data_IF_233739234767
#
_entry.id   IF_233739234767
#
_cell.length_a   1.000
_cell.length_b   1.000
_cell.length_c   1.000
_cell.angle_alpha   90.00
_cell.angle_beta   90.00
_cell.angle_gamma   90.00
#
_symmetry.space_group_name_H-M   'P 1'
#
loop_
_entity.id
_entity.type
_entity.pdbx_description
1 polymer ?
#
# COMPACT_ATOMS: atom_id res chain seq x y z
N UNK A 1 31.40 -11.37 1.17
CA UNK A 1 30.63 -12.09 0.54
C UNK A 1 31.29 -11.62 -0.89
N UNK A 2 31.85 -12.70 -1.48
CA UNK A 2 32.14 -12.14 -2.86
C UNK A 2 31.23 -11.75 -3.86
N UNK A 3 31.01 -10.52 -4.11
CA UNK A 3 30.00 -10.19 -5.73
C UNK A 3 30.94 -10.63 -6.43
N UNK A 4 29.81 -11.57 -7.63
CA UNK A 4 30.30 -11.86 -8.82
C UNK A 4 30.64 -11.37 -9.75
N UNK A 5 31.79 -9.78 -9.97
CA UNK A 5 32.34 -9.41 -10.95
C UNK A 5 31.07 -8.62 -11.24
N UNK A 6 30.08 -7.69 -10.78
CA UNK A 6 29.52 -6.57 -10.88
C UNK A 6 29.60 -5.55 -9.83
N UNK A 7 29.35 -4.19 -10.19
CA UNK A 7 29.71 -2.87 -9.70
C UNK A 7 28.49 -1.94 -9.33
N UNK A 8 27.69 -1.81 -8.75
CA UNK A 8 26.50 -0.70 -9.09
C UNK A 8 26.87 1.07 -8.11
N UNK A 9 26.74 1.49 -9.24
CA UNK A 9 26.33 2.97 -8.43
C UNK A 9 24.75 3.58 -8.07
N UNK A 10 24.22 3.26 -7.15
CA UNK A 10 22.79 3.58 -7.13
C UNK A 10 22.89 4.77 -6.13
N UNK A 11 21.94 6.14 -6.87
CA UNK A 11 21.68 7.47 -6.63
C UNK A 11 20.27 7.46 -6.37
N UNK A 12 20.18 7.78 -5.14
CA UNK A 12 18.90 7.61 -4.16
C UNK A 12 17.97 8.61 -4.93
N UNK A 13 18.51 9.93 -4.94
CA UNK A 13 17.96 11.16 -5.90
C UNK A 13 18.65 11.75 -6.73
N UNK A 14 17.85 12.28 -8.25
CA UNK A 14 19.20 12.77 -8.47
C UNK A 14 18.77 13.77 -9.09
N UNK A 15 19.68 14.88 -9.09
CA UNK A 15 18.83 16.29 -8.74
C UNK A 15 19.27 17.08 -9.97
N UNK A 16 19.21 18.15 -10.77
CA UNK A 16 19.61 18.36 -12.07
C UNK A 16 21.47 18.74 -11.92
N UNK A 17 21.61 18.82 -10.85
CA UNK A 17 22.79 19.56 -10.65
C UNK A 17 24.03 17.62 -10.67
N UNK A 18 23.11 16.83 -10.83
CA UNK A 18 23.94 15.45 -10.48
C UNK A 18 23.95 14.96 -12.43
N UNK A 19 23.38 15.86 -13.14
CA UNK A 19 23.75 15.58 -14.94
C UNK A 19 25.48 15.81 -14.78
N UNK A 20 25.75 14.65 -15.64
CA UNK A 20 27.64 14.60 -15.24
C UNK A 20 27.71 13.44 -16.36
N UNK A 21 28.98 12.90 -16.56
CA UNK A 21 29.26 11.74 -17.04
C UNK A 21 30.41 10.96 -15.51
N UNK A 22 29.62 9.50 -15.78
CA UNK A 22 29.64 8.97 -14.24
C UNK A 22 30.66 8.26 -14.95
N UNK A 23 31.92 7.46 -14.87
CA UNK A 23 32.89 6.81 -14.67
C UNK A 23 33.23 5.71 -13.54
N UNK A 24 33.04 4.67 -14.50
CA UNK A 24 33.27 3.35 -13.52
C UNK A 24 34.92 2.93 -13.60
N UNK A 25 36.08 2.87 -12.71
CA UNK A 25 37.13 2.17 -12.77
C UNK A 25 37.37 0.68 -12.26
N UNK A 26 37.87 0.17 -12.75
CA UNK A 26 37.94 -1.33 -11.85
C UNK A 26 39.78 -1.87 -12.31
N UNK A 27 40.30 -2.03 -10.55
CA UNK A 27 41.53 -2.05 -11.03
C UNK A 27 42.01 -3.25 -10.28
N UNK A 28 43.39 -3.42 -11.02
CA UNK A 28 43.70 -4.92 -10.40
C UNK A 28 45.43 -5.18 -10.18
N UNK A 29 46.45 -5.82 -9.54
CA UNK A 29 47.53 -5.60 -9.99
C UNK A 29 48.27 -5.56 -11.19
N UNK A 30 47.53 -5.99 -12.39
CA UNK A 30 47.84 -6.47 -13.82
C UNK A 30 47.84 -5.44 -14.86
N UNK A 31 46.37 -4.43 -13.98
CA UNK A 31 46.33 -3.33 -14.95
C UNK A 31 44.83 -3.09 -14.63
N UNK A 32 43.74 -1.84 -14.97
CA UNK A 32 43.04 -0.77 -15.21
C UNK A 32 41.98 -1.22 -16.17
N UNK A 33 40.78 -1.34 -16.16
CA UNK A 33 39.86 -1.59 -17.22
C UNK A 33 38.45 -0.06 -16.73
N UNK A 34 38.16 0.79 -17.38
CA UNK A 34 37.30 2.10 -17.36
C UNK A 34 35.84 1.94 -18.28
N UNK A 35 34.90 2.51 -17.49
CA UNK A 35 33.62 2.26 -18.48
C UNK A 35 32.85 3.61 -18.04
N UNK A 36 32.28 4.42 -18.77
CA UNK A 36 31.71 5.44 -18.58
C UNK A 36 30.51 5.68 -18.71
N UNK A 37 29.42 6.26 -18.05
CA UNK A 37 27.93 6.55 -19.14
C UNK A 37 27.56 7.91 -18.60
N UNK A 38 26.50 8.57 -19.59
CA UNK A 38 26.29 9.81 -19.62
C UNK A 38 24.70 9.93 -18.80
N UNK A 39 24.57 11.04 -17.63
CA UNK A 39 23.51 11.14 -17.04
C UNK A 39 22.78 12.34 -17.08
N UNK A 40 21.53 12.62 -17.74
CA UNK A 40 21.16 14.06 -17.74
C UNK A 40 19.51 14.00 -17.03
N UNK A 41 19.75 14.39 -15.91
CA UNK A 41 18.59 14.91 -15.11
C UNK A 41 17.78 16.44 -15.29
N UNK A 42 16.73 16.20 -15.53
CA UNK A 42 16.05 17.49 -15.21
C UNK A 42 15.26 17.69 -14.37
N UNK A 43 15.27 19.23 -14.01
CA UNK A 43 14.64 19.59 -12.39
C UNK A 43 13.30 19.44 -12.87
N UNK A 44 12.46 18.42 -11.47
CA UNK A 44 10.91 18.74 -11.38
C UNK A 44 10.82 19.98 -11.27
N UNK A 45 9.47 21.00 -11.55
CA UNK A 45 9.44 22.39 -11.25
C UNK A 45 8.65 22.24 -10.01
N UNK A 46 8.97 21.79 -9.14
CA UNK A 46 8.63 21.72 -7.51
C UNK A 46 9.94 21.71 -6.59
N UNK A 47 11.14 21.73 -7.25
CA UNK A 47 12.53 21.32 -6.28
C UNK A 47 12.83 23.03 -6.76
N UNK A 48 13.08 23.66 -5.13
CA UNK A 48 13.97 25.03 -4.96
C UNK A 48 15.24 24.69 -4.91
N UNK A 49 16.13 25.12 -5.98
CA UNK A 49 17.22 24.95 -6.26
C UNK A 49 18.13 25.85 -5.83
N UNK A 50 17.41 27.42 -5.32
CA UNK A 50 18.00 28.27 -5.14
C UNK A 50 18.60 28.47 -3.77
N UNK A 51 19.80 29.00 -3.35
CA UNK A 51 20.25 28.98 -1.76
C UNK A 51 19.13 29.87 -1.31
N UNK A 52 18.82 28.95 0.03
CA UNK A 52 17.85 29.38 0.97
C UNK A 52 18.27 30.25 2.35
N UNK A 53 19.68 30.62 2.22
CA UNK A 53 20.02 31.54 2.91
C UNK A 53 19.35 32.99 3.16
N UNK A 54 19.12 33.37 4.07
CA UNK A 54 18.71 34.23 4.41
C UNK A 54 19.72 35.41 3.69
N UNK A 55 19.19 36.36 2.98
CA UNK A 55 19.84 37.46 2.45
C UNK A 55 20.91 38.29 3.34
N UNK A 56 22.20 38.21 2.69
CA UNK A 56 23.63 38.64 3.28
C UNK A 56 24.12 37.58 3.89
N UNK A 57 24.01 36.24 3.72
CA UNK A 57 24.74 35.27 4.95
C UNK A 57 25.56 34.36 3.42
N UNK A 58 26.93 34.82 3.29
CA UNK A 58 27.99 34.18 2.46
C UNK A 58 28.35 32.62 3.28
N UNK A 59 28.41 31.60 2.34
CA UNK A 59 28.69 30.09 2.32
C UNK A 59 30.18 30.56 3.06
N UNK A 60 30.95 31.33 3.37
CA UNK A 60 32.31 31.21 3.78
C UNK A 60 32.11 31.19 5.08
N UNK A 61 30.65 31.97 5.93
CA UNK A 61 30.37 32.43 6.99
C UNK A 61 29.68 31.29 7.94
N UNK A 62 29.00 30.62 6.96
CA UNK A 62 28.71 28.97 7.61
C UNK A 62 29.82 27.99 8.28
N UNK A 63 31.13 28.32 7.26
CA UNK A 63 32.34 27.62 8.11
C UNK A 63 32.56 27.64 9.65
N UNK A 64 33.01 28.87 10.01
CA UNK A 64 33.16 29.81 11.20
C UNK A 64 32.41 29.49 12.06
N UNK A 65 31.04 28.86 11.47
CA UNK A 65 30.07 28.31 13.16
C UNK A 65 30.46 26.65 13.29
N UNK A 66 31.34 26.72 12.92
CA UNK A 66 31.74 24.92 12.97
C UNK A 66 32.66 24.73 13.87
N UNK A 67 32.67 25.64 14.69
CA UNK A 67 33.85 26.05 16.23
C UNK A 67 32.91 26.16 17.19
N UNK A 68 31.79 26.33 17.28
CA UNK A 68 30.48 26.36 18.37
C UNK A 68 31.10 25.10 19.06
N UNK A 69 30.95 24.85 20.21
CA UNK A 69 31.07 23.61 21.14
C UNK A 69 29.45 23.13 21.04
N UNK A 70 29.21 21.77 21.04
CA UNK A 70 28.27 20.60 20.65
C UNK A 70 27.19 20.66 21.53
N UNK A 71 27.27 21.79 22.82
CA UNK A 71 25.89 21.71 23.77
C UNK A 71 25.13 22.73 23.23
N UNK A 72 25.08 23.33 21.95
CA UNK A 72 23.88 24.10 20.82
C UNK A 72 22.95 22.75 20.78
N UNK A 73 23.21 21.57 20.22
CA UNK A 73 22.11 20.83 19.48
C UNK A 73 21.28 20.04 20.54
N UNK A 74 21.69 20.79 21.78
CA UNK A 74 20.46 19.93 22.82
C UNK A 74 19.71 21.50 22.92
N UNK A 75 19.61 22.41 22.16
CA UNK A 75 18.28 23.43 22.38
C UNK A 75 17.45 23.58 20.88
N UNK A 76 17.51 22.77 19.94
CA UNK A 76 16.78 23.35 18.33
C UNK A 76 15.67 21.60 18.46
N UNK A 77 15.48 20.89 19.22
CA UNK A 77 14.04 20.04 19.63
C UNK A 77 13.29 21.11 20.30
N UNK A 78 13.61 22.11 20.96
CA UNK A 78 12.65 23.09 21.77
C UNK A 78 11.79 24.40 20.87
N UNK A 79 11.29 23.82 19.49
CA UNK A 79 11.01 25.20 18.51
C UNK A 79 9.77 24.53 17.73
N UNK A 80 9.53 22.92 17.73
CA UNK A 80 8.29 22.29 17.28
C UNK A 80 7.15 22.25 18.47
N UNK A 81 5.67 23.04 18.17
CA UNK A 81 4.95 22.93 19.55
C UNK A 81 5.04 21.69 19.70
N UNK A 82 5.00 21.08 21.21
CA UNK A 82 4.52 19.99 21.27
C UNK A 82 2.95 20.02 21.36
N UNK A 83 2.68 18.42 20.30
CA UNK A 83 1.32 18.65 20.18
C UNK A 83 1.13 16.65 20.23
N UNK A 84 -0.04 16.41 20.98
CA UNK A 84 -0.93 15.33 21.84
C UNK A 84 -0.71 14.74 20.27
N UNK A 85 -0.74 13.28 20.06
CA UNK A 85 -0.72 12.30 18.56
C UNK A 85 -2.41 12.55 18.26
N UNK A 86 -1.90 13.18 16.65
CA UNK A 86 -3.88 12.41 15.87
C UNK A 86 -3.02 11.84 15.26
N UNK A 87 -4.32 11.18 14.46
CA UNK A 87 -4.44 10.49 13.32
C UNK A 87 -4.53 11.33 12.49
N UNK A 88 -3.93 11.59 11.27
CA UNK A 88 -4.14 11.82 10.12
C UNK A 88 -4.54 11.08 8.77
N UNK A 89 -4.67 9.29 9.52
CA UNK A 89 -4.98 8.85 8.43
C UNK A 89 -5.36 7.53 9.21
N UNK A 90 -6.39 7.25 9.89
CA UNK A 90 -7.41 6.17 10.57
C UNK A 90 -7.22 4.94 9.71
N UNK A 91 -6.98 3.52 10.63
CA UNK A 91 -7.69 2.51 10.07
C UNK A 91 -9.17 2.34 9.26
N UNK A 92 -9.16 1.35 8.22
CA UNK A 92 -10.64 1.19 7.86
C UNK A 92 -10.73 -0.12 7.47
N UNK A 93 -11.93 -0.78 8.08
CA UNK A 93 -13.06 -2.05 7.89
C UNK A 93 -12.20 -2.49 6.53
N UNK A 94 -11.67 -3.65 6.91
CA UNK A 94 -10.98 -4.84 5.91
C UNK A 94 -12.21 -6.04 5.53
N UNK A 95 -12.39 -6.43 4.49
CA UNK A 95 -12.97 -8.13 4.99
C UNK A 95 -11.48 -8.95 3.90
N UNK A 96 -11.42 -10.03 5.04
CA UNK A 96 -10.25 -10.57 4.03
C UNK A 96 -10.53 -12.37 3.97
N UNK A 97 -10.37 -13.23 3.19
CA UNK A 97 -10.79 -14.78 2.98
C UNK A 97 -9.78 -15.70 3.72
N UNK A 98 -10.11 -16.23 4.84
CA UNK A 98 -9.13 -17.33 5.83
C UNK A 98 -7.72 -17.67 4.64
N UNK A 99 -6.74 -17.33 6.00
CA UNK A 99 -5.44 -17.56 4.82
C UNK A 99 -4.81 -16.72 3.94
N UNK A 100 -6.04 -15.94 3.85
CA UNK A 100 -5.03 -14.78 2.89
C UNK A 100 -4.80 -13.42 3.54
N UNK A 101 -3.43 -12.47 3.12
CA UNK A 101 -3.34 -11.61 3.69
C UNK A 101 -4.20 -10.45 4.32
N UNK A 102 -4.02 -10.21 5.62
CA UNK A 102 -5.09 -8.79 5.12
C UNK A 102 -3.95 -7.35 6.08
N UNK A 103 -4.33 -6.40 5.22
CA UNK A 103 -3.09 -5.56 6.08
C UNK A 103 -4.33 -3.82 6.21
N UNK A 104 -3.58 -3.38 7.24
CA UNK A 104 -4.15 -2.08 7.91
C UNK A 104 -3.35 -0.95 7.85
N UNK A 105 -3.55 0.12 8.14
CA UNK A 105 -2.50 1.64 7.70
C UNK A 105 -3.35 2.68 8.36
N UNK A 106 -2.28 3.32 8.82
CA UNK A 106 -2.95 4.63 9.36
C UNK A 106 -1.45 5.45 9.87
N UNK A 107 -1.80 6.93 9.90
CA UNK A 107 -1.13 7.67 9.92
C UNK A 107 -1.16 8.41 11.03
N UNK A 108 -0.36 9.20 11.61
CA UNK A 108 -0.20 9.83 13.18
C UNK A 108 0.98 10.74 13.29
N UNK A 109 0.44 12.20 13.00
CA UNK A 109 1.33 12.73 13.43
C UNK A 109 1.32 13.07 15.33
N UNK A 110 2.42 14.03 15.76
CA UNK A 110 2.66 14.56 17.05
C UNK A 110 4.05 14.82 17.29
N UNK A 111 4.50 15.43 18.14
CA UNK A 111 5.43 15.89 18.61
C UNK A 111 5.88 15.75 20.30
N UNK A 112 6.85 15.32 20.86
CA UNK A 112 7.26 14.48 20.09
C UNK A 112 6.81 12.78 19.33
N UNK A 113 7.51 12.46 18.55
CA UNK A 113 7.24 11.39 17.21
C UNK A 113 6.36 10.15 18.36
N UNK A 114 5.14 9.93 17.91
CA UNK A 114 3.98 9.04 18.66
C UNK A 114 4.74 7.60 18.42
N UNK A 115 4.64 6.76 19.84
CA UNK A 115 4.75 5.55 19.25
C UNK A 115 3.34 4.60 18.95
N UNK A 116 3.49 4.09 18.29
CA UNK A 116 1.99 3.13 17.34
C UNK A 116 2.28 1.53 18.29
N UNK A 117 1.03 1.30 18.71
CA UNK A 117 0.87 -0.34 19.13
C UNK A 117 -0.60 -0.65 18.40
N UNK A 118 -0.45 -1.97 18.15
CA UNK A 118 -1.73 -2.64 17.50
C UNK A 118 -2.61 -3.53 18.79
N UNK A 119 -3.56 -3.84 18.84
CA UNK A 119 -4.19 -4.97 19.12
C UNK A 119 -5.64 -5.40 18.41
N UNK A 120 -5.41 -6.76 18.62
CA UNK A 120 -6.45 -7.37 17.67
C UNK A 120 -6.75 -8.22 18.82
N UNK A 121 -8.59 -7.90 18.50
CA UNK A 121 -9.18 -8.66 19.62
C UNK A 121 -8.86 -8.55 20.88
N UNK A 122 -8.35 -7.54 21.30
CA UNK A 122 -7.75 -7.07 22.95
C UNK A 122 -6.23 -7.49 22.81
N UNK A 123 -5.37 -8.51 22.45
CA UNK A 123 -4.49 -8.63 22.28
C UNK A 123 -3.42 -8.12 21.92
N UNK A 124 -2.42 -7.76 22.06
CA UNK A 124 -1.38 -6.85 21.38
C UNK A 124 -0.65 -7.08 20.16
N UNK A 125 -0.74 -6.94 18.44
CA UNK A 125 0.22 -7.54 17.62
C UNK A 125 1.60 -6.88 18.05
N UNK A 126 2.06 -8.17 18.17
CA UNK A 126 3.72 -8.76 18.23
C UNK A 126 4.34 -8.55 17.22
N UNK A 127 5.44 -7.47 16.49
CA UNK A 127 6.11 -8.09 15.24
C UNK A 127 6.70 -9.13 15.45
N UNK A 128 6.33 -10.16 14.34
CA UNK A 128 7.12 -11.67 14.26
C UNK A 128 6.73 -12.19 12.91
N UNK A 129 6.74 -13.46 13.12
CA UNK A 129 6.12 -14.63 11.83
C UNK A 129 5.10 -14.28 11.44
N UNK A 130 3.84 -14.28 12.67
CA UNK A 130 2.22 -13.85 11.79
C UNK A 130 2.09 -12.59 11.93
N UNK A 131 2.94 -11.69 12.36
CA UNK A 131 2.32 -9.88 12.42
C UNK A 131 3.34 -9.27 12.03
N UNK A 132 3.04 -8.34 10.51
CA UNK A 132 4.38 -7.77 10.32
C UNK A 132 3.79 -6.35 10.40
N UNK A 133 4.71 -5.63 11.83
CA UNK A 133 4.57 -4.26 11.43
C UNK A 133 5.92 -3.31 10.58
N UNK A 134 5.48 -2.56 10.37
CA UNK A 134 6.34 -1.80 9.21
C UNK A 134 5.88 -0.35 9.39
N UNK A 135 7.12 0.57 9.07
CA UNK A 135 6.84 2.11 8.86
C UNK A 135 7.39 2.64 7.97
N UNK A 136 6.86 3.10 7.28
CA UNK A 136 7.79 4.22 5.79
C UNK A 136 7.46 6.00 6.06
N UNK A 137 6.72 6.21 7.00
CA UNK A 137 6.01 7.34 6.91
C UNK A 137 4.30 6.83 7.53
N UNK A 138 3.84 5.73 6.94
CA UNK A 138 2.45 5.34 7.55
C UNK A 138 2.84 4.14 8.59
N UNK A 139 2.35 3.66 9.77
CA UNK A 139 2.35 2.76 10.08
C UNK A 139 1.36 1.78 9.23
N UNK A 140 1.72 0.31 9.41
CA UNK A 140 1.49 -0.62 8.86
C UNK A 140 1.28 -2.09 9.43
N UNK A 141 -0.02 -2.90 9.59
CA UNK A 141 -0.08 -4.06 10.26
C UNK A 141 -0.41 -4.60 9.25
N UNK A 142 0.49 -5.80 8.93
CA UNK A 142 -0.02 -7.09 8.04
C UNK A 142 -0.32 -8.94 8.99
N UNK A 143 -1.06 -9.10 8.45
CA UNK A 143 -1.88 -10.57 9.43
C UNK A 143 -1.51 -11.49 8.05
N UNK A 144 -0.16 -11.77 8.38
CA UNK A 144 0.43 -12.96 6.83
C UNK A 144 -0.85 -14.35 6.78
N UNK A 145 -1.56 -14.35 7.30
CA UNK A 145 -2.33 -15.38 7.82
C UNK A 145 -3.09 -15.61 8.27
N UNK A 146 -4.37 -14.45 7.75
CA UNK A 146 -5.27 -14.59 8.29
C UNK A 146 -6.63 -15.53 8.73
N UNK A 147 -6.55 -16.00 10.24
CA UNK A 147 -7.55 -16.97 10.65
C UNK A 147 -9.01 -16.41 11.23
N UNK A 148 -10.04 -17.27 11.33
CA UNK A 148 -11.58 -16.66 11.88
C UNK A 148 -10.96 -16.17 12.97
N UNK A 149 -10.16 -16.47 13.72
CA UNK A 149 -10.18 -16.03 15.39
C UNK A 149 -9.46 -14.50 14.94
N UNK A 150 -9.11 -14.30 14.20
CA UNK A 150 -8.89 -12.99 14.21
C UNK A 150 -9.66 -12.03 13.76
N UNK A 151 -11.05 -11.97 12.99
CA UNK A 151 -12.11 -11.68 12.95
C UNK A 151 -12.58 -10.63 14.10
N UNK A 152 -12.64 -9.40 13.93
CA UNK A 152 -13.39 -8.60 15.06
C UNK A 152 -12.64 -7.45 15.03
N UNK A 153 -12.25 -6.71 16.46
CA UNK A 153 -11.78 -5.35 16.92
C UNK A 153 -10.37 -5.22 16.41
N UNK A 154 -9.59 -4.35 15.52
CA UNK A 154 -8.39 -3.98 15.35
C UNK A 154 -8.38 -3.04 16.05
N UNK A 155 -7.54 -2.17 16.89
CA UNK A 155 -7.58 -0.95 17.69
C UNK A 155 -5.38 -0.65 17.62
N UNK A 156 -5.75 0.84 17.41
CA UNK A 156 -4.83 1.29 16.82
C UNK A 156 -4.26 2.27 18.00
N UNK A 157 -3.43 2.61 18.82
CA UNK A 157 -2.86 3.52 19.46
C UNK A 157 -1.81 3.96 19.88
N UNK A 158 -2.13 5.43 19.60
CA UNK A 158 -0.54 6.00 19.28
C UNK A 158 -0.17 7.00 20.69
N UNK A 159 1.09 6.61 21.21
CA UNK A 159 1.27 7.95 22.43
C UNK A 159 2.22 8.56 22.44
N UNK A 160 2.38 9.43 23.10
CA UNK A 160 3.65 10.59 23.14
C UNK A 160 3.62 10.80 24.76
N UNK A 161 4.31 12.02 24.92
CA UNK A 161 4.76 12.21 26.14
C UNK A 161 3.38 13.49 26.34
N UNK A 162 3.03 14.42 25.22
CA UNK A 162 1.59 15.36 25.38
C UNK A 162 0.17 14.02 25.21
N UNK A 163 0.30 13.12 24.87
CA UNK A 163 -1.39 12.44 25.11
C UNK A 163 -1.46 11.03 24.18
N UNK A 164 -2.04 10.27 24.13
CA UNK A 164 -2.44 9.37 23.91
C UNK A 164 -3.56 9.19 22.78
N UNK A 165 -4.25 8.60 21.91
CA UNK A 165 -4.88 8.54 20.83
C UNK A 165 -5.07 7.41 20.32
N UNK A 166 -6.74 6.50 20.63
CA UNK A 166 -6.74 5.41 19.58
C UNK A 166 -7.85 5.97 18.97
N UNK A 167 -8.05 5.09 17.58
CA UNK A 167 -8.95 3.88 16.67
C UNK A 167 -8.62 2.96 16.08
N UNK A 168 -9.69 2.39 15.69
CA UNK A 168 -10.33 1.16 15.54
C UNK A 168 -11.18 0.74 14.14
N UNK A 169 -10.99 0.11 13.57
CA UNK A 169 -11.52 -0.79 12.83
C UNK A 169 -11.87 -2.33 12.60
N UNK A 170 -13.20 -2.90 12.02
CA UNK A 170 -13.29 -4.12 12.34
C UNK A 170 -12.53 -5.09 10.93
N UNK A 171 -12.27 -6.29 11.63
CA UNK A 171 -11.35 -7.24 10.22
C UNK A 171 -12.67 -8.23 10.03
N UNK A 172 -13.48 -8.41 9.13
CA UNK A 172 -13.98 -9.79 8.49
C UNK A 172 -13.63 -10.62 8.12
N UNK A 173 -13.55 -12.12 8.20
CA UNK A 173 -12.62 -12.83 7.96
C UNK A 173 -13.89 -14.12 7.32
N UNK A 174 -13.63 -14.08 6.06
CA UNK A 174 -14.92 -15.06 5.39
C UNK A 174 -14.03 -16.54 5.05
N UNK A 175 -14.54 -17.93 5.06
CA UNK A 175 -14.07 -18.78 4.50
C UNK A 175 -14.38 -18.73 3.27
N UNK A 176 -13.21 -19.46 2.32
CA UNK A 176 -14.02 -19.94 1.10
C UNK A 176 -14.57 -21.34 1.18
N UNK A 177 -15.45 -21.60 0.65
CA UNK A 177 -16.30 -22.90 0.67
C UNK A 177 -15.06 -23.81 -0.65
N UNK A 178 -14.59 -25.13 0.34
CA UNK A 178 -13.84 -25.51 -0.69
C UNK A 178 -14.51 -26.61 -1.59
N UNK A 179 -14.44 -26.06 -2.86
CA UNK A 179 -15.12 -26.71 -4.20
C UNK A 179 -14.74 -28.04 -4.16
N UNK A 180 -12.82 -28.03 -3.92
CA UNK A 180 -12.74 -29.27 -4.52
C UNK A 180 -12.95 -30.60 -3.92
N UNK A 181 -14.17 -30.56 -2.91
CA UNK A 181 -14.54 -32.11 -1.90
C UNK A 181 -15.52 -31.76 -3.05
N UNK A 182 -16.45 -31.09 -3.72
CA UNK A 182 -17.55 -30.78 -4.38
C UNK A 182 -17.36 -32.24 -5.46
N UNK A 183 -17.82 -33.21 -5.35
CA UNK A 183 -18.21 -34.62 -6.12
C UNK A 183 -19.18 -33.82 -7.03
N UNK A 184 -18.73 -32.74 -7.58
CA UNK A 184 -19.53 -32.56 -9.13
C UNK A 184 -20.26 -33.90 -9.88
N UNK A 185 -21.55 -34.03 -9.55
CA UNK A 185 -22.11 -35.40 -10.37
C UNK A 185 -22.00 -35.25 -11.96
N UNK A 186 -21.34 -36.17 -12.43
CA UNK A 186 -21.38 -36.21 -14.24
C UNK A 186 -22.74 -35.68 -14.34
N UNK A 187 -22.56 -34.41 -15.04
CA UNK A 187 -23.63 -34.12 -15.82
C UNK A 187 -24.30 -34.93 -17.06
N UNK A 188 -25.36 -34.93 -16.55
CA UNK A 188 -26.07 -36.64 -17.48
C UNK A 188 -25.31 -35.72 -19.08
N UNK A 189 -24.53 -36.75 -19.45
CA UNK A 189 -24.29 -36.45 -20.82
C UNK A 189 -25.80 -36.60 -22.22
N UNK A 190 -26.08 -35.10 -22.24
CA UNK A 190 -27.11 -35.23 -22.93
C UNK A 190 -27.43 -34.90 -24.45
N UNK A 191 -27.19 -36.20 -25.43
CA UNK A 191 -27.20 -36.49 -26.77
C UNK A 191 -27.55 -35.33 -26.98
N UNK A 192 -26.92 -34.96 -28.47
CA UNK A 192 -26.94 -33.73 -29.06
C UNK A 192 -29.12 -34.00 -29.52
N UNK A 193 -29.26 -35.28 -30.22
CA UNK A 193 -30.92 -35.71 -30.23
C UNK A 193 -31.00 -35.19 -29.01
N UNK A 194 -31.21 -35.07 -27.40
CA UNK A 194 -31.88 -34.90 -26.72
C UNK A 194 -32.18 -33.34 -26.14
N UNK A 195 -30.95 -32.84 -26.68
CA UNK A 195 -30.21 -31.61 -26.55
C UNK A 195 -31.33 -31.01 -27.78
N UNK A 196 -31.66 -30.87 -28.88
CA UNK A 196 -32.46 -30.85 -30.07
C UNK A 196 -33.86 -31.09 -29.76
N UNK A 197 -34.38 -32.08 -28.76
CA UNK A 197 -35.48 -32.72 -28.34
C UNK A 197 -35.83 -31.29 -27.19
N UNK A 198 -34.87 -30.89 -26.46
CA UNK A 198 -35.55 -30.18 -25.64
C UNK A 198 -35.21 -28.44 -26.43
N UNK A 199 -34.94 -28.33 -26.62
CA UNK A 199 -34.45 -27.06 -27.58
C UNK A 199 -35.90 -26.78 -28.52
N UNK A 200 -36.54 -27.79 -29.39
CA UNK A 200 -37.47 -27.38 -29.92
C UNK A 200 -39.00 -27.82 -29.06
N UNK A 201 -39.16 -27.95 -27.39
CA UNK A 201 -39.94 -27.94 -26.89
C UNK A 201 -39.63 -27.01 -26.41
N UNK A 202 -38.53 -26.24 -25.71
CA UNK A 202 -38.44 -24.53 -25.30
C UNK A 202 -39.15 -23.67 -26.15
N UNK A 203 -38.89 -23.61 -27.59
CA UNK A 203 -39.20 -23.16 -28.96
C UNK A 203 -41.49 -22.98 -28.64
N UNK A 204 -41.44 -24.51 -28.86
CA UNK A 204 -43.24 -24.38 -28.74
C UNK A 204 -43.70 -24.35 -27.10
N UNK A 205 -42.94 -23.94 -26.02
CA UNK A 205 -43.47 -23.45 -25.03
C UNK A 205 -43.11 -21.72 -25.17
N UNK A 206 -42.19 -21.26 -25.72
CA UNK A 206 -41.90 -20.09 -25.50
C UNK A 206 -42.81 -18.94 -26.54
N UNK A 207 -42.86 -19.99 -27.96
CA UNK A 207 -44.03 -19.11 -28.76
C UNK A 207 -45.12 -19.31 -28.61
N UNK A 208 -45.58 -20.28 -28.33
CA UNK A 208 -47.08 -20.52 -27.84
C UNK A 208 -47.37 -19.76 -26.36
N UNK A 209 -46.51 -19.05 -25.59
CA UNK A 209 -46.94 -18.54 -24.48
C UNK A 209 -46.70 -16.84 -24.83
N UNK A 210 -46.18 -16.79 -25.82
CA UNK A 210 -45.62 -15.17 -26.74
C UNK A 210 -46.70 -14.81 -26.97
N UNK A 211 -47.35 -15.83 -27.94
CA UNK A 211 -48.71 -15.82 -28.66
C UNK A 211 -49.87 -15.47 -28.08
N UNK A 212 -50.26 -15.85 -26.99
CA UNK A 212 -51.22 -16.05 -26.38
C UNK A 212 -51.03 -14.56 -25.54
N UNK A 213 -49.77 -13.86 -25.06
CA UNK A 213 -49.47 -13.09 -24.48
C UNK A 213 -49.79 -11.77 -25.46
N UNK A 214 -49.37 -11.94 -26.66
CA UNK A 214 -49.07 -10.69 -28.04
C UNK A 214 -51.17 -10.65 -28.46
N UNK A 215 -51.80 -11.44 -28.02
CA UNK A 215 -53.46 -11.26 -28.22
C UNK A 215 -53.92 -10.99 -27.00
N UNK A 216 -53.46 -11.47 -25.96
CA UNK A 216 -54.02 -10.83 -24.69
C UNK A 216 -53.61 -9.25 -24.41
N UNK A 217 -52.47 -8.53 -25.16
CA UNK A 217 -51.68 -7.46 -24.93
C UNK A 217 -53.28 -6.07 -25.64
N UNK A 218 -53.11 -5.09 -24.53
CA UNK A 218 -54.31 -4.47 -25.11
C UNK A 218 -53.72 -3.06 -26.50
N UNK A 219 -54.61 -3.52 -27.49
CA UNK A 219 -54.63 -2.42 -28.76
C UNK A 219 -54.61 -1.11 -28.36
N UNK A 220 -53.59 -0.34 -28.67
CA UNK A 220 -53.40 1.08 -28.36
C UNK A 220 -54.73 1.27 -29.25
N UNK A 221 -55.92 1.91 -29.27
CA UNK A 221 -57.06 2.56 -30.22
C UNK A 221 -56.06 4.25 -30.58
N UNK A 222 -55.98 4.21 -31.90
CA UNK A 222 -55.58 4.98 -32.62
C UNK A 222 -56.62 5.85 -32.91
N UNK A 223 -56.81 6.93 -31.85
CA UNK A 223 -57.63 7.89 -31.91
C UNK A 223 -57.14 9.12 -33.05
N UNK A 224 -57.74 9.55 -33.63
CA UNK A 224 -57.35 10.46 -34.70
C UNK A 224 -56.51 11.63 -34.38
#
# INVERSE_FOLDING_TARGET
>A
MLDFGFACLDVLYALPDDTGEYTCVATNPYGKATTTAKLACSGSKHIITESQLPQGVLVSDVKKLGDQPYWSEHMSEQRREKQPPRFTIKPMNIQAVENEPARFECAVIGNPKPKVIWYINGNQAIHGSRYKLHYDGIHYLTISKTKISDAGEIVVIAKNSEGEVLASAMLDVYQTKDFRHVKLKPTSFMTIDEMHKREVRWQKEVLGSLGEAFEKAPKVDQQN
#
